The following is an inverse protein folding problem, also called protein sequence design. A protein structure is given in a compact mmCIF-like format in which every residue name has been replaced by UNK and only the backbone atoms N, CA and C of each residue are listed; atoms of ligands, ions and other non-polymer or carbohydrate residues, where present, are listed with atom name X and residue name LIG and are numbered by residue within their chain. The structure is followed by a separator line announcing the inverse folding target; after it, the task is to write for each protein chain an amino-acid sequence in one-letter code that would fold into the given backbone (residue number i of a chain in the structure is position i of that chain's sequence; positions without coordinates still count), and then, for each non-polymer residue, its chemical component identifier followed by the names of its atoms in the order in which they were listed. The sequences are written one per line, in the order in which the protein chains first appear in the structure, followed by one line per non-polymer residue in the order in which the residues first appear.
data_IF_207873062977
#
_entry.id   IF_207873062977
#
_cell.length_a   1.000
_cell.length_b   1.000
_cell.length_c   1.000
_cell.angle_alpha   90.00
_cell.angle_beta   90.00
_cell.angle_gamma   90.00
#
_symmetry.space_group_name_H-M   'P 1'
#
loop_
_entity.id
_entity.type
_entity.pdbx_description
1 polymer ?
#
# COMPACT_ATOMS: atom_id res chain seq x y z
N UNK A 1 -74.91 -22.61 22.06
CA UNK A 1 -75.42 -23.19 20.94
C UNK A 1 -75.07 -22.42 20.08
N UNK A 2 -74.01 -22.62 19.11
CA UNK A 2 -73.38 -21.59 18.36
C UNK A 2 -72.69 -22.77 17.31
N UNK A 3 -72.84 -22.87 16.16
CA UNK A 3 -72.42 -23.87 15.23
C UNK A 3 -71.14 -23.21 14.26
N UNK A 4 -70.25 -23.86 14.47
CA UNK A 4 -69.15 -24.09 13.66
C UNK A 4 -69.10 -24.19 12.59
N UNK A 5 -68.72 -23.35 11.05
CA UNK A 5 -68.88 -23.54 9.64
C UNK A 5 -67.38 -23.74 9.83
N UNK A 6 -66.94 -25.07 8.89
CA UNK A 6 -65.46 -25.45 8.23
C UNK A 6 -65.52 -24.44 6.80
N UNK A 7 -64.35 -24.00 6.69
CA UNK A 7 -64.37 -23.13 5.82
C UNK A 7 -62.55 -24.00 5.16
N UNK A 8 -62.99 -24.77 4.52
CA UNK A 8 -61.51 -25.34 3.35
C UNK A 8 -60.92 -24.40 2.64
N UNK A 9 -59.97 -23.86 2.73
CA UNK A 9 -59.46 -23.17 2.26
C UNK A 9 -58.07 -24.34 0.99
N UNK A 10 -58.46 -24.09 -0.21
CA UNK A 10 -57.92 -24.41 -1.20
C UNK A 10 -56.39 -24.02 -1.16
N UNK A 11 -55.62 -24.36 -0.80
CA UNK A 11 -53.87 -23.98 -1.37
C UNK A 11 -53.54 -24.30 -2.15
N UNK A 12 -53.37 -23.14 -3.63
CA UNK A 12 -52.83 -23.71 -5.22
C UNK A 12 -51.27 -24.16 -4.69
N UNK A 13 -50.93 -24.80 -5.38
CA UNK A 13 -49.32 -25.54 -5.31
C UNK A 13 -48.82 -24.66 -6.26
N UNK A 14 -48.00 -23.78 -5.81
CA UNK A 14 -46.85 -23.14 -6.65
C UNK A 14 -45.97 -23.84 -6.81
N UNK A 15 -45.76 -24.97 -8.27
CA UNK A 15 -44.44 -25.22 -8.62
C UNK A 15 -43.53 -24.18 -8.78
N UNK A 16 -42.19 -23.83 -7.97
CA UNK A 16 -41.20 -22.95 -7.87
C UNK A 16 -40.37 -23.90 -8.99
N UNK A 17 -40.62 -22.97 -9.99
CA UNK A 17 -39.19 -23.15 -10.86
C UNK A 17 -38.32 -22.88 -10.42
N UNK A 18 -37.00 -23.37 -9.72
CA UNK A 18 -35.69 -23.69 -9.34
C UNK A 18 -34.57 -23.49 -10.43
N UNK A 19 -34.75 -22.02 -10.50
CA UNK A 19 -33.52 -21.14 -11.63
C UNK A 19 -32.32 -21.64 -10.70
N UNK A 20 -31.50 -22.77 -11.34
CA UNK A 20 -30.14 -23.34 -11.09
C UNK A 20 -29.47 -22.22 -12.04
N UNK A 21 -29.36 -21.14 -11.16
CA UNK A 21 -28.03 -20.56 -11.06
C UNK A 21 -26.96 -20.77 -11.76
N UNK A 22 -26.41 -21.33 -13.12
CA UNK A 22 -25.08 -22.12 -13.10
C UNK A 22 -24.24 -21.54 -13.00
N UNK A 23 -23.31 -22.06 -11.63
CA UNK A 23 -22.20 -21.23 -11.34
C UNK A 23 -20.84 -21.62 -12.06
N UNK A 24 -20.89 -21.68 -13.24
CA UNK A 24 -19.55 -21.39 -14.75
C UNK A 24 -19.90 -20.05 -15.05
N UNK A 25 -21.57 -19.41 -15.01
CA UNK A 25 -21.08 -17.81 -15.23
C UNK A 25 -20.77 -16.87 -13.93
N UNK A 26 -21.26 -17.16 -13.20
CA UNK A 26 -20.25 -15.89 -11.69
C UNK A 26 -18.68 -16.32 -11.60
N UNK A 27 -18.49 -17.45 -12.20
CA UNK A 27 -16.89 -17.76 -12.10
C UNK A 27 -16.05 -16.79 -13.54
N UNK A 28 -17.11 -17.10 -14.78
CA UNK A 28 -16.44 -15.49 -15.87
C UNK A 28 -16.24 -14.72 -15.31
N UNK A 29 -17.35 -14.06 -14.68
CA UNK A 29 -17.64 -12.46 -14.12
C UNK A 29 -16.28 -12.00 -13.56
N UNK A 30 -15.90 -13.08 -12.48
CA UNK A 30 -14.58 -12.82 -11.55
C UNK A 30 -13.17 -12.93 -12.16
N UNK A 31 -12.68 -13.42 -13.38
CA UNK A 31 -11.96 -13.50 -14.29
C UNK A 31 -11.18 -11.95 -15.29
N UNK A 32 -12.51 -10.74 -15.56
CA UNK A 32 -12.47 -9.88 -16.18
C UNK A 32 -12.15 -8.68 -15.93
N UNK A 33 -12.19 -8.43 -14.51
CA UNK A 33 -12.26 -7.50 -14.17
C UNK A 33 -10.57 -6.79 -13.23
N UNK A 34 -9.32 -7.17 -14.01
CA UNK A 34 -8.46 -6.61 -13.82
C UNK A 34 -8.18 -5.00 -14.20
N UNK A 35 -8.15 -3.94 -14.27
CA UNK A 35 -7.73 -3.01 -15.38
C UNK A 35 -6.98 -3.17 -16.01
N UNK A 36 -7.48 -3.06 -17.10
CA UNK A 36 -5.95 -3.07 -17.86
C UNK A 36 -5.58 -1.62 -18.27
N UNK A 37 -4.10 -1.78 -17.29
CA UNK A 37 -3.41 -0.31 -17.65
C UNK A 37 -3.04 0.03 -18.85
N UNK A 38 -3.45 1.03 -19.42
CA UNK A 38 -3.16 1.57 -21.24
C UNK A 38 -2.04 1.54 -21.21
N UNK A 39 -1.24 1.92 -20.45
CA UNK A 39 0.25 2.03 -20.42
C UNK A 39 0.94 1.22 -19.34
N UNK A 40 2.15 0.10 -19.74
CA UNK A 40 2.85 0.10 -19.12
C UNK A 40 4.32 0.09 -18.99
N UNK A 41 5.06 0.17 -17.87
CA UNK A 41 6.39 0.89 -17.45
C UNK A 41 7.48 -0.66 -17.71
N UNK A 42 7.87 -1.02 -18.87
CA UNK A 42 9.06 -1.76 -18.90
C UNK A 42 10.24 -1.68 -18.43
N UNK A 43 10.77 -0.62 -18.00
CA UNK A 43 11.83 -0.04 -17.16
C UNK A 43 12.55 -0.79 -15.93
N UNK A 44 14.01 -2.04 -16.26
CA UNK A 44 14.54 -2.32 -15.44
C UNK A 44 15.60 -1.31 -15.03
N UNK A 45 15.30 -0.86 -13.48
CA UNK A 45 15.59 0.25 -12.82
C UNK A 45 16.83 -0.47 -12.02
N UNK A 46 17.85 0.02 -12.06
CA UNK A 46 19.20 -0.16 -11.11
C UNK A 46 19.50 0.63 -10.03
N UNK A 47 19.35 1.02 -9.07
CA UNK A 47 19.06 2.16 -8.89
C UNK A 47 20.69 2.31 -7.38
N UNK A 48 21.61 3.01 -7.63
CA UNK A 48 22.16 3.00 -6.34
C UNK A 48 21.87 3.79 -4.85
N UNK A 49 21.29 2.76 -3.95
CA UNK A 49 20.96 3.33 -2.60
C UNK A 49 21.92 3.89 -1.65
N UNK A 50 23.44 4.34 -2.43
CA UNK A 50 24.46 4.85 -1.60
C UNK A 50 24.49 6.14 -2.38
N UNK A 51 23.97 6.51 -2.93
CA UNK A 51 23.81 7.78 -3.67
C UNK A 51 23.60 9.05 -2.98
N UNK A 52 24.46 9.96 -2.95
CA UNK A 52 24.77 11.11 -1.57
C UNK A 52 23.41 12.18 -1.84
N UNK A 53 22.89 12.20 -3.25
CA UNK A 53 21.80 13.24 -3.78
C UNK A 53 21.09 13.14 -2.64
N UNK A 54 20.20 14.55 -2.61
CA UNK A 54 19.04 14.71 -2.33
C UNK A 54 17.84 13.99 -2.09
N UNK A 55 17.03 13.36 -1.07
CA UNK A 55 16.11 12.80 -1.33
C UNK A 55 14.92 12.85 -1.83
N UNK A 56 14.22 12.77 -2.56
CA UNK A 56 13.09 12.86 -3.37
C UNK A 56 11.34 12.91 -2.29
N UNK A 57 10.95 14.05 -2.44
CA UNK A 57 9.70 13.88 -0.95
C UNK A 57 8.46 13.97 -1.73
N UNK A 58 7.86 13.32 -1.63
CA UNK A 58 6.14 13.14 -1.70
C UNK A 58 4.83 12.65 -1.03
N UNK A 59 3.92 13.06 -1.56
CA UNK A 59 2.84 12.67 -0.75
C UNK A 59 1.75 11.53 -1.06
N UNK A 60 1.54 10.28 -0.04
CA UNK A 60 1.01 9.18 -0.73
C UNK A 60 -0.13 9.10 0.72
N UNK A 61 -1.50 8.91 -0.03
CA UNK A 61 -2.68 9.14 0.59
C UNK A 61 -2.84 9.74 1.89
N UNK A 62 -2.01 10.85 1.70
CA UNK A 62 -2.43 12.07 2.59
C UNK A 62 -0.95 12.22 3.43
N UNK A 63 -0.64 11.46 3.43
CA UNK A 63 1.30 11.44 3.98
C UNK A 63 2.17 11.32 3.74
N UNK A 64 3.35 12.35 4.13
CA UNK A 64 4.70 12.87 3.68
C UNK A 64 5.60 11.30 3.95
N UNK A 65 6.32 11.08 2.07
CA UNK A 65 6.96 9.71 1.87
C UNK A 65 8.16 10.45 1.49
N UNK A 66 9.36 9.87 1.30
CA UNK A 66 10.45 10.52 1.34
C UNK A 66 11.05 8.45 0.67
N UNK A 67 12.19 9.18 -0.60
CA UNK A 67 12.81 8.28 -1.21
C UNK A 67 14.08 8.55 -1.40
N UNK A 68 15.03 7.69 -1.35
CA UNK A 68 16.60 8.02 -0.76
C UNK A 68 17.31 8.79 -2.46
N UNK A 69 16.85 8.43 -3.06
CA UNK A 69 17.06 8.83 -4.53
C UNK A 69 15.77 8.76 -5.88
N UNK A 70 16.15 9.81 -6.80
CA UNK A 70 14.76 10.13 -7.66
C UNK A 70 15.07 8.44 -8.74
N UNK A 71 15.80 7.71 -8.81
CA UNK A 71 15.81 6.55 -9.03
C UNK A 71 14.88 5.69 -8.71
N UNK A 72 15.19 5.78 -7.02
CA UNK A 72 13.91 4.69 -6.57
C UNK A 72 12.66 5.51 -6.40
N UNK A 73 12.36 6.84 -6.73
CA UNK A 73 11.08 6.89 -6.80
C UNK A 73 10.32 6.64 -8.50
N UNK A 74 11.14 6.71 -9.43
CA UNK A 74 10.54 6.53 -10.58
C UNK A 74 10.66 5.15 -10.66
N UNK A 75 11.13 4.29 -10.16
CA UNK A 75 10.74 2.58 -10.12
C UNK A 75 9.55 2.69 -9.36
N UNK A 76 9.26 3.06 -8.01
CA UNK A 76 8.04 3.28 -8.06
C UNK A 76 7.01 4.03 -8.31
N UNK A 77 7.18 4.57 -8.92
CA UNK A 77 6.31 5.36 -10.18
C UNK A 77 6.04 4.39 -11.16
N UNK A 78 6.85 3.52 -11.77
CA UNK A 78 6.72 2.51 -12.61
C UNK A 78 5.84 1.07 -12.51
N UNK A 79 6.18 0.79 -11.12
CA UNK A 79 5.32 -0.06 -10.14
C UNK A 79 4.08 0.34 -9.88
N UNK A 80 3.53 1.39 -9.59
CA UNK A 80 2.64 1.88 -9.67
C UNK A 80 1.56 2.12 -10.89
N UNK A 81 2.03 2.70 -11.90
CA UNK A 81 1.64 2.44 -13.44
C UNK A 81 1.18 1.25 -13.87
N UNK A 82 1.97 0.51 -13.67
CA UNK A 82 1.80 -1.49 -13.59
C UNK A 82 0.92 -1.66 -12.73
N UNK A 83 0.49 -1.67 -11.71
CA UNK A 83 -0.91 -1.44 -10.57
C UNK A 83 -2.06 -0.63 -11.17
N UNK A 84 -1.45 -0.04 -12.11
CA UNK A 84 -3.11 1.19 -12.43
C UNK A 84 -3.21 2.10 -11.62
N UNK A 85 -2.09 2.37 -10.68
CA UNK A 85 -1.98 3.59 -9.89
C UNK A 85 -2.09 4.92 -10.07
N UNK A 86 -2.60 6.06 -9.79
CA UNK A 86 -1.85 7.66 -10.34
C UNK A 86 -0.34 7.32 -9.69
N UNK A 87 0.43 8.22 -10.97
CA UNK A 87 1.65 8.51 -10.37
C UNK A 87 1.86 9.50 -9.01
N UNK A 88 2.55 8.81 -8.61
CA UNK A 88 3.35 10.03 -7.81
C UNK A 88 4.05 11.32 -8.23
N UNK A 89 3.54 12.37 -7.30
CA UNK A 89 4.52 13.39 -7.80
C UNK A 89 5.37 14.15 -6.74
N UNK A 90 6.72 14.98 -7.37
CA UNK A 90 7.08 14.98 -6.22
C UNK A 90 6.56 16.88 -5.43
N UNK A 91 6.91 16.94 -4.40
CA UNK A 91 7.15 18.37 -3.51
C UNK A 91 8.22 18.40 -2.97
N UNK A 92 7.72 19.91 -2.54
CA UNK A 92 8.82 20.33 -1.62
C UNK A 92 8.90 19.92 -0.22
N UNK A 93 10.02 19.52 0.54
CA UNK A 93 10.61 18.59 2.14
C UNK A 93 9.17 20.19 2.89
N UNK A 94 9.16 21.43 2.70
CA UNK A 94 8.46 22.33 3.31
C UNK A 94 6.63 21.52 3.27
N UNK A 95 6.57 21.22 2.39
CA UNK A 95 5.27 21.20 1.31
C UNK A 95 5.04 19.49 2.29
N UNK A 96 5.99 18.81 2.55
CA UNK A 96 5.42 17.36 2.53
C UNK A 96 5.69 16.86 4.12
N UNK A 97 6.98 17.89 4.88
CA UNK A 97 6.81 18.01 6.03
C UNK A 97 5.44 18.12 7.11
N UNK A 98 4.84 18.92 6.40
CA UNK A 98 3.20 19.69 7.31
C UNK A 98 2.45 18.59 6.74
N UNK A 99 2.59 17.13 6.57
CA UNK A 99 2.14 15.96 6.31
C UNK A 99 2.87 14.68 7.02
N UNK A 100 3.59 14.57 7.74
CA UNK A 100 4.67 14.26 8.72
C UNK A 100 3.51 13.44 9.61
N UNK A 101 3.87 12.24 9.91
CA UNK A 101 2.57 11.52 11.14
C UNK A 101 3.40 12.30 12.40
N UNK A 102 2.33 12.58 13.50
CA UNK A 102 2.52 13.20 14.29
C UNK A 102 2.35 12.27 15.37
N UNK A 103 0.99 10.99 15.28
CA UNK A 103 0.71 10.42 16.12
C UNK A 103 0.83 8.91 16.11
N UNK A 104 1.89 8.40 16.32
CA UNK A 104 1.41 6.46 16.44
C UNK A 104 1.12 6.03 17.50
N UNK A 105 0.88 6.12 18.34
CA UNK A 105 0.24 5.44 19.71
C UNK A 105 -0.83 4.45 19.65
N UNK A 106 -1.70 4.37 18.66
CA UNK A 106 -2.58 3.96 17.73
C UNK A 106 -2.49 2.63 17.12
N UNK A 107 -1.32 2.66 16.98
CA UNK A 107 -0.52 1.59 15.82
C UNK A 107 -0.01 0.59 16.55
N UNK A 108 -0.68 -0.25 16.28
CA UNK A 108 -0.27 -2.12 16.72
C UNK A 108 1.56 -2.35 17.13
N UNK A 109 1.68 -2.70 18.20
CA UNK A 109 3.21 -2.94 18.48
C UNK A 109 3.22 -4.09 17.33
N UNK A 110 4.10 -3.85 16.37
CA UNK A 110 4.87 -4.89 15.59
C UNK A 110 6.08 -4.55 15.04
N UNK A 111 7.64 -5.10 15.80
CA UNK A 111 8.86 -4.19 15.77
C UNK A 111 9.11 -4.52 13.63
N UNK A 112 9.80 -3.38 13.29
CA UNK A 112 10.60 -3.26 12.19
C UNK A 112 11.75 -2.82 12.17
N UNK A 113 12.61 -3.26 11.27
CA UNK A 113 13.79 -2.79 10.95
C UNK A 113 13.94 -1.99 9.28
N UNK A 114 14.99 -0.92 9.80
CA UNK A 114 14.89 0.26 8.59
C UNK A 114 16.15 0.10 8.24
N UNK A 115 16.39 0.32 6.90
CA UNK A 115 17.90 0.21 6.60
C UNK A 115 17.81 1.60 5.86
N UNK A 116 18.87 2.27 6.37
CA UNK A 116 19.15 3.25 6.04
C UNK A 116 20.68 3.68 5.25
N UNK A 117 21.31 3.71 4.19
CA UNK A 117 22.35 3.80 3.56
C UNK A 117 22.74 4.45 3.62
N UNK A 118 24.41 4.63 3.94
CA UNK A 118 25.22 5.99 3.93
C UNK A 118 26.34 5.77 3.59
N UNK A 119 27.55 6.91 3.03
CA UNK A 119 28.63 7.10 2.62
C UNK A 119 29.39 7.90 3.55
N UNK A 120 30.28 6.92 4.60
CA UNK A 120 31.78 7.47 5.26
C UNK A 120 31.39 8.73 4.64
N UNK A 121 32.68 9.51 5.41
CA UNK A 121 33.60 10.90 5.10
C UNK A 121 34.79 9.55 3.96
N UNK A 122 35.09 8.49 4.44
CA UNK A 122 36.42 7.92 3.86
C UNK A 122 35.83 7.85 2.55
N UNK A 123 34.41 7.54 1.88
CA UNK A 123 33.79 6.74 0.90
C UNK A 123 33.45 5.45 1.41
N UNK A 124 33.57 4.98 2.66
CA UNK A 124 32.92 3.02 2.50
C UNK A 124 31.46 3.57 2.51
N UNK A 125 31.08 2.19 1.99
CA UNK A 125 29.04 2.13 2.15
C UNK A 125 28.93 1.30 2.84
N UNK A 126 28.04 1.59 4.01
CA UNK A 126 27.34 1.06 5.28
C UNK A 126 25.81 1.36 5.00
N UNK A 127 25.28 0.29 6.03
CA UNK A 127 24.11 0.56 6.33
C UNK A 127 24.19 0.54 7.69
N UNK A 128 23.01 2.01 7.73
CA UNK A 128 22.47 1.81 9.07
C UNK A 128 21.14 1.66 9.57
N UNK A 129 21.34 0.38 10.94
CA UNK A 129 19.30 -0.16 11.01
C UNK A 129 19.39 0.43 11.97
N UNK A 130 18.39 0.67 12.40
CA UNK A 130 17.46 0.93 13.21
C UNK A 130 15.86 0.35 13.73
N UNK A 131 15.78 -0.21 14.60
CA UNK A 131 14.42 -1.43 15.29
C UNK A 131 13.84 -0.20 15.33
N UNK A 132 12.20 0.08 14.73
CA UNK A 132 11.17 0.93 14.99
C UNK A 132 10.00 -0.47 16.01
N UNK A 133 9.61 0.25 16.74
CA UNK A 133 8.06 -0.27 17.28
C UNK A 133 7.07 -0.91 16.15
N UNK A 134 6.74 -0.11 15.10
CA UNK A 134 6.42 -0.55 14.13
C UNK A 134 6.67 0.52 13.11
N UNK A 135 6.08 0.40 11.84
CA UNK A 135 5.81 1.01 10.54
C UNK A 135 5.77 2.50 10.73
N UNK A 136 4.27 2.85 11.56
CA UNK A 136 4.50 4.53 11.69
C UNK A 136 5.44 4.97 12.46
N UNK A 137 5.95 4.58 13.24
CA UNK A 137 7.43 5.55 14.19
C UNK A 137 8.74 4.92 13.20
N UNK A 138 8.73 4.10 12.37
CA UNK A 138 9.95 4.14 11.18
C UNK A 138 9.36 5.51 10.35
N UNK A 139 8.17 6.14 9.62
CA UNK A 139 7.74 6.42 8.89
C UNK A 139 7.89 8.16 8.97
N UNK A 140 7.59 8.16 10.56
CA UNK A 140 7.60 9.63 11.14
C UNK A 140 8.90 9.53 11.58
N UNK A 141 9.92 8.85 11.94
CA UNK A 141 10.77 9.09 12.21
C UNK A 141 11.80 9.65 11.08
N UNK A 142 11.73 8.70 9.97
CA UNK A 142 12.17 9.04 8.09
C UNK A 142 11.69 10.77 7.71
N UNK A 143 10.41 10.71 8.21
CA UNK A 143 9.98 12.23 7.45
C UNK A 143 10.32 13.29 8.45
N UNK A 144 10.86 12.90 9.73
CA UNK A 144 11.04 14.17 10.71
C UNK A 144 12.86 14.51 10.64
N UNK A 145 13.47 13.14 10.68
CA UNK A 145 14.82 13.16 10.41
C UNK A 145 15.49 13.97 8.63
N UNK A 146 14.34 13.86 7.61
CA UNK A 146 14.64 14.10 6.35
C UNK A 146 16.02 12.53 6.16
N UNK A 147 15.54 11.73 6.82
CA UNK A 147 16.39 10.23 6.29
C UNK A 147 15.46 9.44 5.32
N UNK A 148 15.46 8.71 4.14
CA UNK A 148 14.75 7.53 3.54
C UNK A 148 15.77 6.81 3.88
N UNK A 149 14.82 5.52 4.05
CA UNK A 149 14.78 4.23 3.96
C UNK A 149 14.59 3.39 2.57
N UNK A 150 15.64 2.52 2.82
CA UNK A 150 15.79 1.68 1.26
C UNK A 150 14.80 0.37 1.84
N UNK A 151 14.77 -0.46 2.34
CA UNK A 151 13.97 -1.56 3.06
C UNK A 151 13.73 -1.39 4.22
N UNK A 152 12.45 -2.11 4.84
CA UNK A 152 12.21 -2.40 6.19
C UNK A 152 12.07 -4.15 6.31
N UNK A 153 12.19 -4.64 7.14
CA UNK A 153 12.10 -6.17 7.41
C UNK A 153 11.26 -6.14 8.71
N UNK A 154 10.23 -7.40 8.75
CA UNK A 154 9.89 -7.37 10.44
C UNK A 154 10.80 -7.86 11.14
N UNK A 155 10.58 -7.57 12.08
CA UNK A 155 11.32 -7.67 13.85
C UNK A 155 12.17 -6.86 13.80
N UNK A 156 12.89 -7.14 14.72
CA UNK A 156 14.18 -5.99 15.37
C UNK A 156 15.55 -6.42 14.49
N UNK A 157 16.00 -5.47 14.44
CA UNK A 157 17.52 -5.35 13.60
C UNK A 157 18.31 -6.36 13.83
N UNK A 158 18.97 -6.64 13.54
CA UNK A 158 20.37 -7.68 13.86
C UNK A 158 21.54 -7.29 14.31
#
# INVERSE_FOLDING_TARGET
MFTIRNIFAFFPLLTGLAIAANSQQLQEIAATDRPVCSERCNFAFRCDPYYSGPPVWTIIDGVCKLFKTDCLFASTNCHRQNSCLPKLTITSQQICQTKCMDACEQAPIKPVCGVFPYVTVNGDRNDGMITFKNQCELDKWSCWNSKAYISVSEGTCF
#
